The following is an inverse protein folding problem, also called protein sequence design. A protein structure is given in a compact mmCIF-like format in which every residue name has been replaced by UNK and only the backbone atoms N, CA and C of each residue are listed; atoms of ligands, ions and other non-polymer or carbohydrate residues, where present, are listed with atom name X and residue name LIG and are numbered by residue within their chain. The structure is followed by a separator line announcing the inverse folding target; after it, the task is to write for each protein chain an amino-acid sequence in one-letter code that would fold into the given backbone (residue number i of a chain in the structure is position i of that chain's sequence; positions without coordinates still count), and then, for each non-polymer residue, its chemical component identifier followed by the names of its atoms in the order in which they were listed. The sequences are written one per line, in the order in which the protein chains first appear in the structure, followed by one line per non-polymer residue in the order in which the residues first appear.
data_IF_129827320910
#
_entry.id   IF_129827320910
#
_cell.length_a   1.000
_cell.length_b   1.000
_cell.length_c   1.000
_cell.angle_alpha   90.00
_cell.angle_beta   90.00
_cell.angle_gamma   90.00
#
_symmetry.space_group_name_H-M   'P 1'
#
loop_
_entity.id
_entity.type
_entity.pdbx_description
1 polymer ?
#
# COMPACT_ATOMS: atom_id res chain seq x y z
N UNK A 1 -20.37 12.76 13.19
CA UNK A 1 -20.89 11.60 13.22
C UNK A 1 -20.18 11.02 14.33
N UNK A 2 -20.12 11.50 15.75
CA UNK A 2 -18.81 10.49 16.47
C UNK A 2 -17.25 10.83 15.83
N UNK A 3 -17.18 10.58 14.75
CA UNK A 3 -16.07 10.53 14.11
C UNK A 3 -15.12 11.84 14.13
N UNK A 4 -13.62 11.75 14.57
CA UNK A 4 -12.39 12.32 14.52
C UNK A 4 -12.07 12.50 13.57
N UNK A 5 -11.91 13.97 12.57
CA UNK A 5 -10.94 14.50 11.77
C UNK A 5 -9.30 14.44 11.47
N UNK A 6 -8.75 14.01 10.67
CA UNK A 6 -7.19 13.79 11.16
C UNK A 6 -6.72 13.03 12.05
N UNK A 7 -7.65 11.84 12.60
CA UNK A 7 -7.16 10.79 12.86
C UNK A 7 -6.89 9.69 12.46
N UNK A 8 -6.01 8.45 13.05
CA UNK A 8 -6.33 7.10 12.29
C UNK A 8 -6.83 6.24 13.20
N UNK A 9 -8.63 5.68 12.34
CA UNK A 9 -8.45 4.65 13.02
C UNK A 9 -7.93 3.13 12.14
N UNK A 10 -8.04 2.09 13.20
CA UNK A 10 -7.89 0.80 12.53
C UNK A 10 -8.55 -0.11 12.53
N UNK A 11 -8.54 -0.71 10.64
CA UNK A 11 -9.51 -1.55 10.58
C UNK A 11 -9.65 -3.04 11.44
N UNK A 12 -10.50 -3.48 12.11
CA UNK A 12 -9.96 -4.83 12.91
C UNK A 12 -11.15 -5.80 12.24
N UNK A 13 -12.03 -6.01 11.70
CA UNK A 13 -12.76 -6.93 10.98
C UNK A 13 -13.53 -6.08 9.47
N UNK A 14 -13.42 -6.78 8.57
CA UNK A 14 -14.83 -7.10 7.21
C UNK A 14 -15.79 -7.55 6.88
N UNK A 15 -17.04 -7.87 6.57
CA UNK A 15 -18.03 -8.46 6.58
C UNK A 15 -18.84 -8.38 5.92
N UNK A 16 -19.63 -9.36 5.00
CA UNK A 16 -20.90 -9.16 4.59
C UNK A 16 -21.87 -10.17 5.48
N UNK A 17 -22.94 -9.21 6.12
CA UNK A 17 -23.94 -9.17 6.83
C UNK A 17 -25.13 -9.46 6.52
N UNK A 18 -26.09 -10.58 6.31
CA UNK A 18 -27.42 -10.95 6.13
C UNK A 18 -28.36 -10.07 6.48
N UNK A 19 -29.58 -9.40 5.93
CA UNK A 19 -30.49 -8.67 6.38
C UNK A 19 -31.57 -9.77 6.29
N UNK A 20 -32.42 -9.54 7.21
CA UNK A 20 -33.25 -10.09 7.44
C UNK A 20 -33.43 -11.38 8.75
N UNK A 21 -35.03 -11.76 8.45
CA UNK A 21 -35.69 -12.69 9.85
C UNK A 21 -36.14 -13.81 9.11
N UNK A 22 -36.08 -14.78 9.50
CA UNK A 22 -36.57 -15.95 9.17
C UNK A 22 -36.48 -16.91 7.60
N UNK A 23 -37.07 -17.64 7.22
CA UNK A 23 -37.13 -18.52 5.86
C UNK A 23 -36.98 -17.42 4.68
N UNK A 24 -37.56 -16.35 4.87
CA UNK A 24 -37.91 -15.50 3.57
C UNK A 24 -36.62 -14.86 3.56
N UNK A 25 -35.97 -14.68 4.72
CA UNK A 25 -34.05 -14.13 3.95
C UNK A 25 -33.18 -15.06 3.08
N UNK A 26 -33.59 -16.43 3.21
CA UNK A 26 -33.05 -17.34 2.22
C UNK A 26 -33.01 -17.18 0.99
N UNK A 27 -34.38 -16.49 0.89
CA UNK A 27 -34.87 -16.28 -0.77
C UNK A 27 -34.72 -15.09 -1.12
N UNK A 28 -34.48 -13.98 -0.54
CA UNK A 28 -34.47 -12.67 -0.70
C UNK A 28 -33.55 -11.18 0.41
N UNK A 29 -31.50 -12.57 -0.45
CA UNK A 29 -30.69 -12.22 1.02
C UNK A 29 -29.89 -10.76 0.65
N UNK A 30 -30.88 -9.76 0.50
CA UNK A 30 -29.87 -8.41 0.96
C UNK A 30 -28.54 -8.34 1.59
N UNK A 31 -27.78 -8.55 1.16
CA UNK A 31 -26.43 -8.28 1.71
C UNK A 31 -25.73 -7.14 2.31
N UNK A 32 -25.51 -6.88 3.16
CA UNK A 32 -24.54 -5.08 3.56
C UNK A 32 -23.18 -5.60 3.90
N UNK A 33 -22.27 -5.02 3.18
CA UNK A 33 -21.00 -5.13 3.41
C UNK A 33 -20.97 -4.04 4.16
N UNK A 34 -20.28 -4.58 5.82
CA UNK A 34 -20.17 -4.28 7.02
C UNK A 34 -18.42 -3.88 7.42
N UNK A 35 -17.79 -3.07 7.52
CA UNK A 35 -16.31 -2.52 7.90
C UNK A 35 -16.50 -2.46 9.59
N UNK A 36 -15.56 -3.05 10.37
CA UNK A 36 -15.30 -2.58 12.08
C UNK A 36 -13.99 -1.93 11.94
N UNK A 37 -13.99 -0.54 13.09
CA UNK A 37 -12.93 0.36 12.91
C UNK A 37 -12.55 0.47 14.55
N UNK A 38 -11.34 0.33 14.92
CA UNK A 38 -11.18 1.10 16.25
C UNK A 38 -10.42 1.98 16.89
N UNK A 39 -11.04 3.49 17.43
CA UNK A 39 -10.31 4.36 17.87
C UNK A 39 -9.33 3.67 18.57
N UNK A 40 -8.14 3.84 18.26
CA UNK A 40 -7.40 3.91 18.81
C UNK A 40 -7.21 4.60 21.09
N UNK A 41 -7.94 5.67 21.42
CA UNK A 41 -8.47 6.43 22.08
C UNK A 41 -9.01 5.66 22.82
N UNK A 42 -9.91 4.31 22.67
CA UNK A 42 -10.74 3.56 23.25
C UNK A 42 -12.06 4.38 23.70
N UNK A 43 -12.48 5.32 23.45
CA UNK A 43 -13.69 6.56 22.99
C UNK A 43 -13.82 7.10 21.88
N UNK A 44 -14.95 7.22 21.85
CA UNK A 44 -15.75 8.09 20.47
C UNK A 44 -16.04 7.49 19.60
N UNK A 45 -16.91 6.77 19.67
CA UNK A 45 -17.62 5.54 18.80
C UNK A 45 -18.49 6.28 17.55
N UNK A 46 -18.67 5.83 16.45
CA UNK A 46 -19.60 5.98 15.28
C UNK A 46 -21.22 6.16 16.50
N UNK A 47 -21.94 7.24 15.37
CA UNK A 47 -23.10 6.97 16.32
C UNK A 47 -24.21 7.64 15.03
N UNK A 48 -23.63 7.06 14.06
CA UNK A 48 -24.46 6.81 12.89
C UNK A 48 -25.20 5.51 12.88
N UNK A 49 -25.86 5.07 11.38
CA UNK A 49 -26.30 3.93 11.23
C UNK A 49 -25.42 2.75 11.30
N UNK A 50 -26.03 1.81 11.70
CA UNK A 50 -25.39 0.90 12.48
C UNK A 50 -23.85 0.85 13.81
N UNK A 51 -23.87 1.91 14.63
CA UNK A 51 -23.81 2.11 16.13
C UNK A 51 -23.65 1.34 16.95
N UNK A 52 -23.22 1.31 17.68
CA UNK A 52 -23.12 0.00 18.84
C UNK A 52 -24.98 -0.04 19.38
N UNK A 53 -25.52 1.30 19.65
CA UNK A 53 -26.86 1.48 20.01
C UNK A 53 -28.03 1.74 18.70
N UNK A 54 -27.98 1.38 17.28
CA UNK A 54 -28.52 1.66 16.73
C UNK A 54 -29.61 0.28 15.86
N UNK A 55 -31.07 0.77 16.25
CA UNK A 55 -31.86 0.22 15.92
C UNK A 55 -31.79 -0.80 14.55
N UNK A 56 -30.87 -0.86 13.33
CA UNK A 56 -30.83 -1.05 12.18
C UNK A 56 -30.03 -2.60 12.44
N UNK A 57 -29.71 -2.92 13.69
CA UNK A 57 -29.21 -4.20 14.05
C UNK A 57 -30.65 -4.82 14.46
N UNK A 58 -31.74 -4.28 14.34
CA UNK A 58 -32.89 -5.26 14.82
C UNK A 58 -32.99 -5.93 13.35
N UNK A 59 -32.64 -5.42 12.19
CA UNK A 59 -32.73 -5.91 10.78
C UNK A 59 -31.95 -7.60 10.77
N UNK A 60 -30.74 -7.93 11.90
CA UNK A 60 -29.86 -8.49 11.73
C UNK A 60 -30.14 -9.67 12.73
N UNK A 61 -30.04 -11.18 12.38
CA UNK A 61 -30.72 -12.01 12.92
C UNK A 61 -29.81 -11.97 14.28
N UNK A 62 -30.29 -12.77 15.74
CA UNK A 62 -29.16 -12.83 16.73
C UNK A 62 -28.28 -13.21 16.38
N UNK A 63 -28.73 -14.39 15.88
CA UNK A 63 -27.07 -15.37 15.26
C UNK A 63 -26.25 -14.50 14.59
N UNK A 64 -26.91 -14.15 13.61
CA UNK A 64 -25.52 -13.24 13.29
C UNK A 64 -24.74 -12.42 14.08
N UNK A 65 -25.84 -11.39 14.65
CA UNK A 65 -24.91 -10.64 15.56
C UNK A 65 -24.25 -11.06 16.30
N UNK A 66 -24.32 -12.20 17.16
CA UNK A 66 -23.51 -13.22 18.03
C UNK A 66 -22.40 -13.71 17.15
N UNK A 67 -22.33 -14.28 15.69
CA UNK A 67 -21.14 -14.10 14.77
C UNK A 67 -19.92 -13.14 14.83
N UNK A 68 -20.99 -11.57 14.72
CA UNK A 68 -20.16 -10.55 14.49
C UNK A 68 -19.58 -10.43 15.68
N UNK A 69 -19.64 -10.60 17.16
CA UNK A 69 -19.25 -10.26 18.21
C UNK A 69 -19.31 -8.76 18.58
N UNK A 70 -20.42 -8.62 18.38
CA UNK A 70 -20.87 -7.43 18.73
C UNK A 70 -21.46 -7.34 20.13
N UNK A 71 -20.30 -6.48 20.54
CA UNK A 71 -20.33 -5.87 22.30
C UNK A 71 -21.58 -4.20 22.00
N UNK A 72 -22.11 -4.04 23.03
CA UNK A 72 -21.77 -2.80 23.43
C UNK A 72 -21.61 -2.33 25.02
N UNK A 73 -19.81 -1.17 24.32
CA UNK A 73 -19.75 -1.05 25.45
C UNK A 73 -18.55 0.27 24.47
N UNK A 74 -18.43 1.25 25.45
CA UNK A 74 -17.80 2.61 24.98
C UNK A 74 -15.88 2.01 24.93
N UNK A 75 -15.64 0.87 24.23
CA UNK A 75 -13.73 0.39 24.30
C UNK A 75 -13.61 1.29 22.34
N UNK A 76 -14.11 1.78 22.04
CA UNK A 76 -13.50 2.84 20.77
C UNK A 76 -13.92 1.64 19.21
N UNK A 77 -14.38 0.79 19.67
CA UNK A 77 -14.83 -0.38 18.29
C UNK A 77 -16.05 -0.18 18.20
N UNK A 78 -16.08 -0.08 16.83
CA UNK A 78 -17.90 0.25 16.20
C UNK A 78 -17.74 -0.56 14.67
N UNK A 79 -18.86 -0.63 13.84
CA UNK A 79 -19.13 -1.30 13.30
C UNK A 79 -19.88 0.05 12.21
N UNK A 80 -19.74 0.21 11.59
CA UNK A 80 -20.44 0.79 9.84
C UNK A 80 -20.84 0.26 8.87
N UNK A 81 -21.67 0.67 7.93
CA UNK A 81 -21.53 0.14 6.53
C UNK A 81 -20.66 0.56 5.40
N UNK A 82 -20.14 -0.23 4.78
CA UNK A 82 -19.09 -0.08 4.07
C UNK A 82 -19.29 1.24 3.28
N UNK A 83 -20.12 2.02 2.45
CA UNK A 83 -20.45 3.00 1.76
C UNK A 83 -20.23 4.01 2.81
N UNK A 84 -20.99 4.46 4.30
CA UNK A 84 -20.45 5.14 5.36
C UNK A 84 -18.73 5.72 5.41
N UNK A 85 -18.02 3.87 5.56
CA UNK A 85 -16.62 4.16 5.26
C UNK A 85 -16.50 5.03 4.01
N UNK A 86 -16.59 4.39 2.27
CA UNK A 86 -16.13 5.19 1.61
C UNK A 86 -16.66 7.08 1.57
N UNK A 87 -17.56 7.41 2.48
CA UNK A 87 -17.92 8.72 2.32
C UNK A 87 -17.50 9.48 3.35
N UNK A 88 -16.82 8.89 4.50
CA UNK A 88 -16.22 9.66 5.88
C UNK A 88 -14.40 9.55 5.92
N UNK A 89 -14.02 8.16 5.54
CA UNK A 89 -12.62 8.42 5.04
C UNK A 89 -11.81 8.96 3.91
N UNK A 90 -10.72 8.64 3.87
CA UNK A 90 -10.06 9.63 2.58
C UNK A 90 -9.07 8.52 2.55
N UNK A 91 -8.70 8.10 3.21
CA UNK A 91 -7.22 7.16 3.12
C UNK A 91 -7.18 5.84 3.70
N UNK A 92 -6.38 4.80 3.13
CA UNK A 92 -6.41 3.84 4.13
C UNK A 92 -4.79 2.79 3.84
N UNK A 93 -4.51 2.25 4.68
CA UNK A 93 -2.87 2.12 5.09
C UNK A 93 -3.35 0.65 5.10
N UNK A 94 -2.59 -0.10 4.41
CA UNK A 94 -2.61 -1.26 4.23
C UNK A 94 -0.83 -1.96 4.24
N UNK A 95 -0.65 -2.24 5.28
CA UNK A 95 0.78 -2.83 5.74
C UNK A 95 0.39 -4.52 5.58
N UNK A 96 1.28 -4.95 4.50
CA UNK A 96 1.26 -6.77 4.54
C UNK A 96 2.65 -6.74 4.99
N UNK A 97 2.47 -7.70 5.97
CA UNK A 97 3.94 -9.16 6.06
C UNK A 97 4.54 -9.70 5.39
N UNK A 98 5.28 -9.57 4.99
CA UNK A 98 5.58 -10.46 3.54
C UNK A 98 6.34 -11.86 4.46
N UNK A 99 5.85 -12.63 4.23
CA UNK A 99 6.33 -14.62 4.20
C UNK A 99 7.46 -14.77 3.34
N UNK A 100 8.90 -14.54 3.92
CA UNK A 100 10.08 -14.86 3.28
C UNK A 100 10.31 -15.94 4.09
N UNK A 101 9.78 -16.56 5.08
CA UNK A 101 10.39 -17.56 5.47
C UNK A 101 10.59 -18.88 4.99
N UNK A 102 11.83 -19.38 4.59
CA UNK A 102 12.26 -20.76 3.86
C UNK A 102 11.98 -22.23 4.08
N UNK A 103 11.30 -21.94 5.19
CA UNK A 103 10.76 -23.24 5.80
C UNK A 103 9.16 -22.97 5.66
N UNK A 104 8.29 -22.42 5.38
CA UNK A 104 7.28 -22.56 5.16
C UNK A 104 6.47 -23.50 4.32
N UNK A 105 5.21 -23.91 4.69
CA UNK A 105 4.61 -24.85 4.30
C UNK A 105 3.50 -23.97 3.00
N UNK A 106 3.72 -22.68 2.96
CA UNK A 106 2.63 -21.98 2.07
C UNK A 106 3.73 -21.12 0.88
N UNK A 107 2.75 -20.07 0.13
CA UNK A 107 3.85 -19.52 -0.71
C UNK A 107 4.67 -18.81 -0.25
N UNK A 108 5.68 -18.74 -0.44
CA UNK A 108 6.99 -17.94 0.46
C UNK A 108 7.54 -16.92 -0.84
N UNK A 109 8.02 -15.51 -0.81
CA UNK A 109 8.69 -14.29 -1.71
C UNK A 109 9.56 -15.17 -1.24
N UNK A 110 10.52 -14.91 -2.80
CA UNK A 110 12.23 -14.71 -2.82
C UNK A 110 12.16 -13.00 -2.78
N UNK A 111 13.17 -12.32 -1.50
CA UNK A 111 13.71 -11.18 -1.31
C UNK A 111 14.68 -11.56 -1.68
N UNK A 112 15.21 -9.93 -2.39
CA UNK A 112 16.31 -9.55 -2.18
C UNK A 112 16.48 -7.59 -1.72
N UNK A 113 17.47 -7.61 -1.00
CA UNK A 113 17.64 -5.93 -0.81
C UNK A 113 18.75 -5.46 -1.30
N UNK A 114 18.20 -4.41 -2.04
CA UNK A 114 19.67 -3.68 -2.64
C UNK A 114 19.75 -2.33 -2.02
N UNK A 115 21.17 -2.09 -1.64
CA UNK A 115 21.10 -0.50 -0.92
C UNK A 115 21.75 0.38 -1.83
N UNK A 116 21.80 1.52 -2.20
CA UNK A 116 22.33 2.70 -3.38
C UNK A 116 22.05 4.45 -2.54
N UNK A 117 22.51 5.20 -3.25
CA UNK A 117 22.47 6.21 -3.05
C UNK A 117 21.98 7.54 -4.30
N UNK A 118 21.29 8.20 -4.25
CA UNK A 118 21.32 9.42 -5.68
C UNK A 118 22.88 9.92 -5.06
N UNK A 119 24.05 10.30 -5.64
CA UNK A 119 25.10 10.79 -5.74
C UNK A 119 25.21 12.08 -6.85
N UNK A 120 25.29 13.15 -6.18
CA UNK A 120 25.99 14.13 -7.56
C UNK A 120 27.70 13.94 -7.34
N UNK A 121 27.50 14.15 -8.95
CA UNK A 121 29.23 14.07 -9.20
C UNK A 121 29.09 15.21 -10.92
N UNK A 122 30.35 15.56 -10.71
CA UNK A 122 30.93 16.64 -11.63
C UNK A 122 30.88 15.41 -13.21
N UNK A 123 31.59 14.71 -12.81
CA UNK A 123 31.95 13.69 -14.29
C UNK A 123 30.27 13.00 -14.11
N UNK A 124 29.59 13.16 -15.89
CA UNK A 124 28.33 12.73 -15.88
C UNK A 124 28.35 11.06 -15.82
N UNK A 125 28.89 10.47 -16.30
CA UNK A 125 30.06 9.08 -16.04
C UNK A 125 28.80 8.65 -14.77
N UNK A 126 29.18 9.62 -14.03
CA UNK A 126 29.60 8.93 -12.26
C UNK A 126 28.14 9.35 -11.46
N UNK A 127 27.60 10.44 -12.28
CA UNK A 127 26.44 11.32 -11.50
C UNK A 127 25.40 9.97 -11.37
N UNK A 128 24.21 9.81 -10.41
CA UNK A 128 23.35 9.01 -9.94
C UNK A 128 21.92 10.02 -9.35
N UNK A 129 22.32 11.25 -9.15
CA UNK A 129 20.90 11.92 -9.45
C UNK A 129 20.53 12.67 -10.33
N UNK A 130 20.30 11.47 -11.38
CA UNK A 130 19.42 12.05 -12.40
C UNK A 130 18.26 12.45 -12.98
N UNK A 131 17.33 12.54 -12.06
CA UNK A 131 15.71 12.48 -11.95
C UNK A 131 14.87 11.81 -12.37
N UNK A 132 13.53 11.95 -12.75
CA UNK A 132 12.48 11.21 -13.35
C UNK A 132 12.35 11.28 -14.36
N UNK A 133 11.67 10.28 -15.06
CA UNK A 133 11.66 10.46 -16.67
C UNK A 133 11.34 11.78 -17.41
N UNK A 134 11.01 12.90 -16.67
CA UNK A 134 10.77 14.02 -17.52
C UNK A 134 12.38 14.91 -17.84
N UNK A 135 13.46 14.35 -16.97
CA UNK A 135 14.90 14.44 -17.42
C UNK A 135 15.66 13.86 -18.20
N UNK A 136 14.92 13.39 -19.41
CA UNK A 136 15.45 12.47 -20.66
C UNK A 136 16.72 12.31 -20.47
N UNK A 137 17.81 13.61 -20.30
CA UNK A 137 18.71 13.22 -20.64
C UNK A 137 19.84 13.21 -19.28
N UNK A 138 19.27 12.86 -18.51
CA UNK A 138 19.56 12.28 -17.12
C UNK A 138 19.54 11.34 -16.36
N UNK A 139 18.27 10.84 -16.86
CA UNK A 139 17.02 10.18 -16.15
C UNK A 139 17.84 8.84 -16.23
N UNK A 140 19.29 8.18 -17.41
CA UNK A 140 19.47 6.98 -17.56
C UNK A 140 20.80 7.03 -16.34
N UNK A 141 21.38 8.26 -15.87
CA UNK A 141 22.52 8.26 -15.15
C UNK A 141 21.84 7.71 -13.85
N UNK A 142 20.85 7.85 -13.08
CA UNK A 142 20.19 7.06 -12.16
C UNK A 142 20.94 5.58 -11.85
N UNK A 143 20.76 5.29 -10.63
CA UNK A 143 21.08 3.66 -10.19
C UNK A 143 20.17 2.88 -10.72
N UNK A 144 20.45 1.69 -11.54
CA UNK A 144 20.07 0.22 -12.08
C UNK A 144 20.24 -0.32 -11.75
N UNK A 145 18.88 -1.37 -11.19
CA UNK A 145 19.06 -2.92 -10.55
C UNK A 145 18.40 -3.55 -11.48
N UNK A 146 19.09 -5.13 -11.77
CA UNK A 146 18.96 -5.92 -12.68
C UNK A 146 17.55 -6.87 -11.85
N UNK A 147 16.94 -7.53 -12.46
CA UNK A 147 16.51 -8.69 -11.79
C UNK A 147 15.46 -9.49 -12.43
N UNK A 148 15.36 -10.85 -12.78
CA UNK A 148 14.64 -11.88 -13.06
C UNK A 148 13.66 -12.32 -12.47
N UNK A 149 12.64 -12.48 -13.85
CA UNK A 149 11.34 -13.19 -13.34
C UNK A 149 11.59 -14.76 -14.33
N UNK A 150 11.79 -15.80 -13.69
CA UNK A 150 11.93 -17.07 -13.75
C UNK A 150 10.98 -18.13 -14.20
N UNK A 151 9.37 -17.83 -14.17
CA UNK A 151 8.54 -18.32 -14.38
C UNK A 151 7.54 -17.58 -15.40
N UNK A 152 6.95 -18.07 -16.06
CA UNK A 152 6.36 -17.96 -16.79
C UNK A 152 5.21 -16.39 -16.80
N UNK A 153 4.72 -16.63 -15.97
CA UNK A 153 4.19 -15.10 -15.40
C UNK A 153 4.33 -15.34 -13.31
N UNK A 154 5.10 -14.20 -13.17
CA UNK A 154 5.19 -14.48 -11.59
C UNK A 154 4.79 -12.90 -10.97
N UNK A 155 4.15 -12.91 -9.63
CA UNK A 155 3.92 -11.79 -8.79
C UNK A 155 5.82 -10.83 -8.04
N UNK A 156 5.54 -9.98 -8.69
CA UNK A 156 6.81 -8.87 -8.32
C UNK A 156 6.24 -7.73 -7.05
N UNK A 157 6.46 -8.02 -6.23
CA UNK A 157 7.01 -6.80 -5.54
C UNK A 157 8.20 -5.58 -5.49
N UNK A 158 7.90 -4.25 -5.73
CA UNK A 158 9.03 -3.61 -5.77
C UNK A 158 8.72 -2.42 -5.12
N UNK A 159 9.93 -2.54 -3.71
CA UNK A 159 9.54 -1.29 -2.57
C UNK A 159 11.02 -0.37 -2.39
N UNK A 160 11.26 0.86 -2.81
CA UNK A 160 11.98 1.88 -2.17
C UNK A 160 11.81 2.66 -1.13
N UNK A 161 12.84 2.64 -0.12
CA UNK A 161 12.89 3.33 0.68
C UNK A 161 14.06 4.24 0.91
N UNK A 162 13.58 5.57 1.27
CA UNK A 162 14.45 6.21 1.71
C UNK A 162 14.84 6.52 2.61
N UNK A 163 16.17 6.28 3.09
CA UNK A 163 16.92 6.87 4.24
C UNK A 163 16.01 7.69 4.84
N UNK A 164 16.03 8.17 6.40
CA UNK A 164 15.60 9.04 7.38
C UNK A 164 17.16 10.21 6.89
N UNK A 165 16.53 11.13 6.91
CA UNK A 165 17.74 12.11 6.43
C UNK A 165 17.79 12.94 8.26
N UNK A 166 19.00 13.09 8.28
CA UNK A 166 19.18 13.15 10.08
C UNK A 166 18.92 14.55 10.09
N UNK A 167 17.80 15.55 9.64
CA UNK A 167 17.86 16.92 9.60
C UNK A 167 17.75 17.04 11.02
N UNK A 168 18.73 18.19 11.99
CA UNK A 168 18.29 18.98 13.02
C UNK A 168 16.96 19.38 13.30
N UNK A 169 16.22 18.53 13.76
CA UNK A 169 14.84 19.25 13.59
C UNK A 169 13.89 19.06 15.07
N UNK A 170 13.80 19.81 15.98
CA UNK A 170 12.96 19.79 16.90
C UNK A 170 11.60 19.57 16.61
N UNK A 171 11.14 19.84 15.40
CA UNK A 171 9.78 19.78 15.37
C UNK A 171 9.18 18.27 13.86
N UNK A 172 10.00 17.30 14.16
CA UNK A 172 9.57 16.06 13.59
C UNK A 172 9.11 16.05 12.08
N UNK A 173 9.32 17.17 11.35
CA UNK A 173 9.08 17.15 9.72
C UNK A 173 10.01 16.75 8.65
N UNK A 174 10.42 15.62 9.14
CA UNK A 174 11.47 15.22 7.76
C UNK A 174 11.59 15.70 6.35
N UNK A 175 11.64 15.83 5.86
CA UNK A 175 11.73 16.75 4.23
C UNK A 175 11.85 15.52 3.29
N UNK A 176 10.82 14.55 3.18
CA UNK A 176 10.76 13.03 2.33
C UNK A 176 11.26 13.58 0.93
N UNK A 177 12.03 13.36 0.17
CA UNK A 177 12.15 13.70 -1.46
C UNK A 177 10.80 13.05 -1.73
N UNK A 178 10.34 13.41 -2.81
CA UNK A 178 9.26 12.70 -3.86
C UNK A 178 10.15 11.95 -4.45
N UNK A 179 9.79 10.69 -4.34
CA UNK A 179 10.73 9.60 -4.74
C UNK A 179 9.58 8.42 -5.60
N UNK A 180 10.40 8.05 -6.63
CA UNK A 180 9.58 6.54 -7.76
C UNK A 180 10.23 6.32 -8.36
N UNK A 181 9.72 5.04 -9.23
CA UNK A 181 10.30 4.44 -10.18
C UNK A 181 10.30 3.98 -11.20
N UNK A 182 10.89 3.72 -12.46
CA UNK A 182 10.39 2.79 -13.77
C UNK A 182 10.68 1.54 -13.53
N UNK A 183 10.13 0.29 -14.45
CA UNK A 183 10.69 -0.72 -14.79
C UNK A 183 10.61 -0.91 -16.34
N UNK A 184 11.69 -1.56 -16.79
CA UNK A 184 12.06 -1.95 -17.95
C UNK A 184 12.37 -3.06 -18.35
N UNK A 185 11.62 -4.07 -19.72
CA UNK A 185 12.07 -4.51 -20.30
C UNK A 185 13.40 -5.12 -20.74
N UNK A 186 14.28 -6.23 -20.61
CA UNK A 186 15.20 -5.80 -21.28
C UNK A 186 15.87 -7.20 -22.04
N UNK A 187 16.83 -6.93 -22.48
CA UNK A 187 17.68 -7.85 -23.20
C UNK A 187 18.33 -9.64 -22.09
N UNK A 188 17.63 -10.28 -22.20
CA UNK A 188 18.03 -11.44 -21.42
C UNK A 188 19.48 -11.50 -20.92
N UNK A 189 20.51 -11.48 -22.09
CA UNK A 189 21.52 -11.44 -21.45
C UNK A 189 22.35 -10.06 -21.44
N UNK A 190 21.54 -8.97 -20.80
CA UNK A 190 22.19 -8.07 -20.74
C UNK A 190 23.16 -8.12 -19.10
N UNK A 191 24.47 -7.46 -19.20
CA UNK A 191 25.38 -7.33 -18.32
C UNK A 191 25.61 -5.90 -17.85
N UNK A 192 25.23 -4.86 -18.34
CA UNK A 192 25.73 -3.53 -18.63
C UNK A 192 24.40 -2.61 -18.80
N UNK A 193 24.43 -1.88 -18.09
CA UNK A 193 23.74 -0.67 -17.46
C UNK A 193 22.89 -0.15 -19.12
N UNK A 194 21.63 0.30 -18.77
CA UNK A 194 20.79 0.70 -19.71
C UNK A 194 21.48 2.29 -20.33
N UNK A 195 21.82 2.21 -21.46
CA UNK A 195 22.14 3.78 -22.14
C UNK A 195 21.13 4.26 -23.09
N UNK A 196 20.15 3.68 -23.40
CA UNK A 196 19.19 4.06 -24.30
C UNK A 196 17.93 3.21 -23.52
N UNK A 197 16.85 4.04 -23.55
CA UNK A 197 15.08 3.84 -23.31
C UNK A 197 14.22 2.70 -23.45
N UNK A 198 14.32 1.46 -23.04
CA UNK A 198 13.81 0.09 -23.33
C UNK A 198 12.20 -0.15 -23.01
N UNK A 199 11.40 -0.82 -23.17
CA UNK A 199 10.24 -0.57 -23.09
C UNK A 199 9.65 -0.51 -21.64
N UNK A 200 8.89 0.47 -21.48
CA UNK A 200 8.89 0.77 -20.22
C UNK A 200 7.59 -0.26 -20.01
N UNK A 201 7.50 -1.25 -18.81
CA UNK A 201 6.38 -2.50 -19.00
C UNK A 201 5.93 -2.16 -17.03
N UNK A 202 6.24 -1.34 -16.39
CA UNK A 202 5.81 -0.67 -15.04
C UNK A 202 5.96 0.99 -14.71
N UNK A 203 5.44 1.71 -13.55
CA UNK A 203 6.17 2.66 -13.48
C UNK A 203 5.32 2.83 -11.47
N UNK A 204 5.82 3.44 -10.73
CA UNK A 204 5.31 3.73 -9.54
C UNK A 204 4.89 5.29 -9.33
N UNK A 205 3.69 5.58 -8.72
CA UNK A 205 3.19 7.07 -8.40
C UNK A 205 5.20 7.57 -7.75
N UNK A 206 5.27 8.94 -8.30
CA UNK A 206 6.14 9.78 -7.46
C UNK A 206 4.91 10.35 -6.11
N UNK A 207 5.55 9.97 -4.98
CA UNK A 207 4.92 11.22 -3.57
C UNK A 207 6.30 10.89 -2.97
N UNK A 208 5.94 12.04 -1.89
CA UNK A 208 7.11 12.88 -1.01
C UNK A 208 6.70 11.74 0.68
N UNK A 209 6.83 10.67 0.32
CA UNK A 209 7.15 9.42 1.67
C UNK A 209 7.90 8.85 1.43
N UNK A 210 8.09 8.45 3.00
CA UNK A 210 9.52 7.59 3.36
C UNK A 210 9.81 6.55 2.82
N UNK A 211 8.52 5.82 1.82
CA UNK A 211 8.87 4.35 1.04
C UNK A 211 7.86 4.67 -0.20
N UNK A 212 8.10 3.99 -1.09
CA UNK A 212 7.38 3.66 -2.31
C UNK A 212 7.17 2.35 -2.98
N UNK A 213 5.91 1.84 -3.41
CA UNK A 213 5.54 0.27 -3.81
C UNK A 213 4.94 0.05 -4.61
N UNK A 214 5.50 -0.97 -5.37
CA UNK A 214 4.33 -1.36 -6.86
C UNK A 214 4.07 -2.76 -6.87
N UNK A 215 3.25 -3.12 -6.70
CA UNK A 215 2.58 -4.46 -6.83
C UNK A 215 2.06 -4.97 -8.48
N UNK A 216 2.86 -5.86 -8.99
CA UNK A 216 3.04 -6.43 -10.59
C UNK A 216 2.85 -7.51 -10.75
N UNK A 217 1.97 -7.96 -11.83
CA UNK A 217 2.14 -9.53 -12.35
C UNK A 217 3.43 -9.17 -13.87
N UNK A 218 4.67 -9.68 -13.40
CA UNK A 218 5.25 -9.71 -14.78
C UNK A 218 5.72 -11.48 -15.58
N UNK A 219 5.71 -11.02 -16.52
CA UNK A 219 5.98 -12.41 -17.14
C UNK A 219 7.50 -12.62 -17.43
N UNK A 220 7.56 -13.89 -18.01
CA UNK A 220 9.42 -14.37 -17.81
C UNK A 220 10.18 -13.22 -18.65
N UNK A 221 11.15 -13.13 -18.34
CA UNK A 221 12.30 -12.45 -19.10
C UNK A 221 13.15 -11.03 -17.79
N UNK A 222 13.85 -10.64 -18.35
CA UNK A 222 15.00 -9.55 -17.68
C UNK A 222 14.41 -8.16 -17.82
N UNK A 223 14.29 -7.85 -16.48
CA UNK A 223 13.94 -6.83 -15.84
C UNK A 223 14.95 -5.69 -15.28
N UNK A 224 14.79 -4.06 -15.87
CA UNK A 224 15.80 -3.62 -14.98
C UNK A 224 14.47 -2.38 -14.11
N UNK A 225 14.83 -2.18 -12.98
CA UNK A 225 14.24 -1.03 -12.33
C UNK A 225 15.02 0.22 -12.27
N UNK A 226 15.11 1.83 -12.39
CA UNK A 226 15.56 2.71 -12.10
C UNK A 226 14.98 3.42 -10.90
N UNK A 227 15.78 3.52 -9.51
CA UNK A 227 14.33 4.42 -8.90
C UNK A 227 15.57 6.02 -8.65
N UNK A 228 14.78 6.61 -8.68
CA UNK A 228 14.70 8.08 -8.65
C UNK A 228 13.85 9.02 -8.07
N UNK A 229 14.70 10.18 -7.57
CA UNK A 229 13.88 10.94 -6.97
C UNK A 229 13.08 12.17 -8.33
N UNK A 230 12.05 12.93 -8.26
CA UNK A 230 11.30 13.21 -9.08
C UNK A 230 12.31 13.93 -9.83
N UNK A 231 12.75 15.34 -9.28
CA UNK A 231 14.13 15.88 -9.58
C UNK A 231 15.24 15.87 -9.70
N UNK A 232 15.96 16.10 -10.97
CA UNK A 232 17.54 15.98 -10.75
C UNK A 232 18.26 16.38 -9.42
N UNK A 233 19.35 16.53 -9.47
CA UNK A 233 20.48 17.11 -8.78
C UNK A 233 20.31 16.61 -7.03
N UNK A 234 19.58 15.60 -6.28
CA UNK A 234 19.23 15.56 -4.87
C UNK A 234 19.84 13.82 -4.58
#
# INVERSE_FOLDING_TARGET
RGLVKGHAYAVTDVRKVRLGHGLLAFFKSEKLDMIRLRNPWGEREWNGPWSDTSEEWQKVSTSEREKLGMTVEDDGEFWMAFDDFCTYFTDIIKCRLINTSYLSIHKTWEEAVLKGAWTRHEDPLKNRCGGCVNNRETFLQNPQYVFDVKKAEDEVLVCIQQKPKRTSQKEGKGENLAIGFDIFKVELNRTYRMHTLQTKVASSIYINSRSVFLRMDLKEGRYVVIPTTFEAGH
#
